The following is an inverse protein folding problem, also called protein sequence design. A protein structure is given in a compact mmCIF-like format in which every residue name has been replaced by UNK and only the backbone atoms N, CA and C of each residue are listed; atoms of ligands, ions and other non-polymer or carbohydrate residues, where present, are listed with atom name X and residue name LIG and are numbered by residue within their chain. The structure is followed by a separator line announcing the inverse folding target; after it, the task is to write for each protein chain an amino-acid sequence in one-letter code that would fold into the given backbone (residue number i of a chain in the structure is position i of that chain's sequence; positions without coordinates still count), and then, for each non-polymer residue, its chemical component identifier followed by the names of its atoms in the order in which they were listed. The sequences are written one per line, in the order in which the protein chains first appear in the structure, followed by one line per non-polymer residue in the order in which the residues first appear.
data_IF_501539773284
#
_entry.id   IF_501539773284
#
_cell.length_a   1.000
_cell.length_b   1.000
_cell.length_c   1.000
_cell.angle_alpha   90.00
_cell.angle_beta   90.00
_cell.angle_gamma   90.00
#
_symmetry.space_group_name_H-M   'P 1'
#
loop_
_entity.id
_entity.type
_entity.pdbx_description
1 polymer ?
#
# COMPACT_ATOMS: atom_id res chain seq x y z
N UNK A 1 -13.92 29.45 2.81
CA UNK A 1 -14.85 28.67 3.27
C UNK A 1 -15.42 27.91 4.24
N UNK A 2 -16.26 27.58 4.82
CA UNK A 2 -16.33 26.81 6.38
C UNK A 2 -16.27 25.05 5.73
N UNK A 3 -15.52 24.10 6.52
CA UNK A 3 -14.84 23.08 6.55
C UNK A 3 -16.21 22.31 5.91
N UNK A 4 -17.33 22.14 6.42
CA UNK A 4 -18.58 21.68 5.55
C UNK A 4 -19.06 22.09 4.58
N UNK A 5 -18.92 23.00 3.66
CA UNK A 5 -19.39 23.50 2.58
C UNK A 5 -17.75 22.67 1.73
N UNK A 6 -16.75 23.05 1.69
CA UNK A 6 -15.78 22.10 1.33
C UNK A 6 -16.14 20.77 1.22
N UNK A 7 -16.20 20.09 1.98
CA UNK A 7 -17.04 18.60 1.91
C UNK A 7 -18.02 18.21 1.27
N UNK A 8 -19.08 18.84 1.51
CA UNK A 8 -20.50 18.99 0.67
C UNK A 8 -20.02 19.30 -0.96
N UNK A 9 -19.12 20.11 -0.78
CA UNK A 9 -18.78 20.48 -2.70
C UNK A 9 -17.90 18.88 -3.14
N UNK A 10 -17.13 18.39 -2.30
CA UNK A 10 -16.41 17.14 -2.61
C UNK A 10 -17.09 16.01 -2.79
N UNK A 11 -18.28 15.84 -1.72
CA UNK A 11 -19.34 14.32 -2.28
C UNK A 11 -20.40 14.74 -2.78
N UNK A 12 -20.25 15.73 -3.83
CA UNK A 12 -21.23 15.76 -5.08
C UNK A 12 -20.82 15.29 -5.77
N UNK A 13 -22.27 13.95 -6.49
CA UNK A 13 -21.80 13.27 -7.50
C UNK A 13 -21.07 13.83 -8.80
N UNK A 14 -21.79 14.56 -9.24
CA UNK A 14 -21.31 15.34 -10.42
C UNK A 14 -19.52 16.26 -10.33
N UNK A 15 -19.10 15.89 -9.38
CA UNK A 15 -18.14 17.11 -9.25
C UNK A 15 -16.51 16.37 -9.58
N UNK A 16 -16.27 16.79 -10.77
CA UNK A 16 -14.85 16.48 -11.02
C UNK A 16 -13.64 16.60 -10.53
N UNK A 17 -12.76 15.56 -10.94
CA UNK A 17 -11.72 15.72 -10.15
C UNK A 17 -10.55 16.57 -9.61
N UNK A 18 -10.39 17.58 -10.77
CA UNK A 18 -10.08 18.60 -10.11
C UNK A 18 -10.79 19.99 -9.05
N UNK A 19 -12.25 19.38 -9.05
CA UNK A 19 -13.18 20.22 -7.85
C UNK A 19 -13.02 19.20 -6.77
N UNK A 20 -12.97 18.55 -6.50
CA UNK A 20 -12.34 17.17 -5.35
C UNK A 20 -11.13 17.68 -5.07
N UNK A 21 -10.03 18.41 -6.23
CA UNK A 21 -8.73 18.37 -5.86
C UNK A 21 -8.71 19.75 -4.81
N UNK A 22 -9.73 20.53 -5.45
CA UNK A 22 -9.81 22.18 -5.30
C UNK A 22 -10.41 21.81 -3.58
N UNK A 23 -11.42 21.07 -3.26
CA UNK A 23 -11.65 20.76 -2.08
C UNK A 23 -11.07 20.25 -1.04
N UNK A 24 -9.78 19.41 -1.45
CA UNK A 24 -8.52 19.15 -1.10
C UNK A 24 -7.55 20.14 0.11
N UNK A 25 -7.17 20.80 -1.15
CA UNK A 25 -6.61 21.72 -0.80
C UNK A 25 -7.18 22.99 -0.20
N UNK A 26 -8.67 22.99 -0.25
CA UNK A 26 -9.18 24.31 0.65
C UNK A 26 -8.98 23.22 2.19
N UNK A 27 -9.65 22.39 2.23
CA UNK A 27 -9.34 21.29 3.52
C UNK A 27 -8.32 21.31 4.79
N UNK A 28 -7.24 20.96 3.67
CA UNK A 28 -5.67 21.30 4.46
C UNK A 28 -5.08 22.27 4.45
N UNK A 29 -5.97 23.44 4.11
CA UNK A 29 -5.23 24.52 4.42
C UNK A 29 -5.91 25.13 5.63
N UNK A 30 -6.92 24.88 5.38
CA UNK A 30 -7.74 25.55 7.04
C UNK A 30 -7.39 24.25 8.21
N UNK A 31 -7.02 23.05 8.21
CA UNK A 31 -6.13 22.52 9.01
C UNK A 31 -5.24 23.12 9.25
N UNK A 32 -4.01 23.39 8.52
CA UNK A 32 -2.94 23.91 8.77
C UNK A 32 -2.64 25.51 8.94
N UNK A 33 -3.84 25.85 9.38
CA UNK A 33 -4.21 27.43 9.82
C UNK A 33 -4.10 27.36 10.81
N UNK A 34 -4.75 25.66 11.13
CA UNK A 34 -5.74 25.82 12.57
C UNK A 34 -7.02 26.24 12.88
N UNK A 35 -7.66 26.69 11.33
CA UNK A 35 -8.97 27.40 11.68
C UNK A 35 -9.92 26.24 11.49
N UNK A 36 -9.56 25.14 11.64
CA UNK A 36 -10.62 24.00 11.66
C UNK A 36 -9.41 23.18 12.12
N UNK A 37 -10.47 22.11 13.08
CA UNK A 37 -9.72 20.67 13.16
C UNK A 37 -9.90 19.21 12.38
N UNK A 38 -8.70 18.39 12.57
CA UNK A 38 -9.80 16.84 11.80
C UNK A 38 -10.98 16.39 12.43
N UNK A 39 -11.29 16.83 13.59
CA UNK A 39 -12.42 16.16 14.47
C UNK A 39 -13.86 17.02 13.22
N UNK A 40 -13.51 18.38 13.02
CA UNK A 40 -14.73 19.24 12.51
C UNK A 40 -14.67 18.36 10.95
N UNK A 41 -13.26 18.01 10.34
CA UNK A 41 -13.55 17.30 9.37
C UNK A 41 -14.82 15.76 9.16
N UNK A 42 -14.01 15.22 10.33
CA UNK A 42 -15.01 13.91 10.83
C UNK A 42 -16.40 14.18 11.01
N UNK A 43 -16.46 15.08 11.68
CA UNK A 43 -18.21 15.17 12.37
C UNK A 43 -18.16 15.17 10.63
N UNK A 44 -18.46 16.38 10.07
CA UNK A 44 -18.62 16.87 8.58
C UNK A 44 -18.96 15.73 7.34
N UNK A 45 -18.38 14.44 7.83
CA UNK A 45 -18.51 13.21 7.24
C UNK A 45 -19.17 12.34 7.94
N UNK A 46 -19.63 12.35 8.94
CA UNK A 46 -20.64 11.21 9.94
C UNK A 46 -21.29 10.48 9.25
N UNK A 47 -22.29 11.37 8.81
CA UNK A 47 -23.72 10.82 7.28
C UNK A 47 -23.11 10.19 6.52
N UNK A 48 -21.94 10.04 5.70
CA UNK A 48 -21.29 9.55 4.53
C UNK A 48 -20.85 8.20 5.32
N UNK A 49 -19.76 8.16 6.29
CA UNK A 49 -18.65 7.36 6.63
C UNK A 49 -19.59 6.11 7.13
N UNK A 50 -20.77 6.20 7.55
CA UNK A 50 -21.98 5.24 8.19
C UNK A 50 -22.84 5.16 7.90
N UNK A 51 -23.24 5.38 6.49
CA UNK A 51 -24.11 5.06 5.36
C UNK A 51 -23.90 3.72 5.10
N UNK A 52 -25.76 3.36 4.74
CA UNK A 52 -25.85 1.71 4.15
C UNK A 52 -25.60 2.08 2.80
N UNK A 53 -25.60 3.18 2.13
CA UNK A 53 -24.86 3.08 0.82
C UNK A 53 -23.12 2.99 0.34
N UNK A 54 -22.91 1.98 0.08
CA UNK A 54 -21.41 1.41 -0.45
C UNK A 54 -20.47 2.55 -1.18
N UNK A 55 -21.13 3.27 -2.27
CA UNK A 55 -20.67 4.38 -2.60
C UNK A 55 -20.49 5.42 -2.05
N UNK A 56 -21.87 6.22 -1.14
CA UNK A 56 -21.48 7.16 0.07
C UNK A 56 -20.29 6.60 0.73
N UNK A 57 -20.24 5.95 1.47
CA UNK A 57 -18.98 5.33 2.03
C UNK A 57 -17.40 5.48 1.45
N UNK A 58 -17.49 4.97 0.52
CA UNK A 58 -16.12 4.69 -0.60
C UNK A 58 -15.78 6.84 -0.94
N UNK A 59 -17.02 7.80 -1.37
CA UNK A 59 -16.77 9.25 -1.50
C UNK A 59 -16.22 10.00 0.26
N UNK A 60 -16.84 9.10 1.17
CA UNK A 60 -16.57 9.94 2.17
C UNK A 60 -15.01 9.21 2.73
N UNK A 61 -14.65 8.21 2.59
CA UNK A 61 -13.21 7.69 3.03
C UNK A 61 -12.41 7.81 1.66
N UNK A 62 -12.50 8.39 0.82
CA UNK A 62 -11.93 8.96 -0.74
C UNK A 62 -11.25 10.18 -0.01
N UNK A 63 -12.67 11.39 0.45
CA UNK A 63 -11.55 12.41 0.85
C UNK A 63 -10.90 12.31 2.37
N UNK A 64 -11.01 11.72 3.08
CA UNK A 64 -10.27 11.22 4.13
C UNK A 64 -8.86 10.79 3.73
N UNK A 65 -8.79 9.85 3.20
CA UNK A 65 -7.48 9.65 2.29
C UNK A 65 -6.45 10.49 1.88
N UNK A 66 -7.71 10.93 0.82
CA UNK A 66 -6.76 12.47 0.13
C UNK A 66 -6.39 13.55 0.87
N UNK A 67 -6.97 13.94 1.97
CA UNK A 67 -6.60 15.10 3.22
C UNK A 67 -5.47 14.19 3.78
N UNK A 68 -5.64 13.09 4.33
CA UNK A 68 -4.16 12.12 4.90
C UNK A 68 -2.94 12.50 4.11
N UNK A 69 -3.24 12.34 2.61
CA UNK A 69 -1.91 11.96 1.71
C UNK A 69 -1.63 13.86 1.74
N UNK A 70 -2.15 14.29 1.48
CA UNK A 70 -2.10 15.86 1.14
C UNK A 70 -1.45 16.51 2.35
N UNK A 71 -2.08 16.42 3.45
CA UNK A 71 -2.05 17.41 4.55
C UNK A 71 -1.20 16.71 5.75
N UNK A 72 -0.93 15.17 5.78
CA UNK A 72 0.13 14.65 6.99
C UNK A 72 1.64 14.86 6.52
N UNK A 73 2.24 14.96 5.10
CA UNK A 73 3.17 15.48 5.45
C UNK A 73 3.36 16.90 5.50
N UNK A 74 2.66 17.34 5.18
CA UNK A 74 2.73 18.91 5.77
C UNK A 74 2.53 19.09 7.22
N UNK A 75 2.10 18.53 8.00
CA UNK A 75 1.96 18.79 9.49
C UNK A 75 0.72 19.22 9.89
N UNK A 76 -0.71 19.28 8.88
CA UNK A 76 -1.63 19.92 9.27
C UNK A 76 -2.79 18.79 10.05
N UNK A 77 -1.89 17.63 10.28
CA UNK A 77 -2.86 16.84 11.29
C UNK A 77 -2.11 16.55 12.68
N UNK A 78 -2.36 16.85 13.83
CA UNK A 78 -1.54 16.42 15.32
C UNK A 78 -1.31 14.91 15.46
N UNK A 79 -0.43 14.29 15.86
CA UNK A 79 -0.17 13.10 16.09
C UNK A 79 -1.77 12.55 16.72
N UNK A 80 -2.18 13.12 17.55
CA UNK A 80 -3.70 12.58 17.62
C UNK A 80 -4.61 11.85 17.03
N UNK A 81 -4.58 12.95 16.47
CA UNK A 81 -5.49 13.41 14.85
C UNK A 81 -4.69 11.62 14.33
N UNK A 82 -3.41 11.97 13.76
CA UNK A 82 -2.92 11.01 12.88
C UNK A 82 -3.52 9.36 13.55
N UNK A 83 -3.21 9.32 15.01
CA UNK A 83 -3.44 7.75 15.86
C UNK A 83 -5.12 7.55 15.41
N UNK A 84 -6.30 8.26 15.57
CA UNK A 84 -7.77 7.93 15.44
C UNK A 84 -7.87 7.80 13.90
N UNK A 85 -7.12 8.32 12.88
CA UNK A 85 -7.32 8.33 11.63
C UNK A 85 -7.15 6.75 11.24
N UNK A 86 -5.49 6.61 11.60
CA UNK A 86 -5.20 4.88 11.40
C UNK A 86 -5.89 4.02 11.80
N UNK A 87 -6.75 4.20 13.27
CA UNK A 87 -7.25 3.22 13.19
C UNK A 87 -8.91 3.21 12.91
N UNK A 88 -9.01 4.84 12.06
CA UNK A 88 -10.23 4.37 11.72
C UNK A 88 -9.97 3.92 9.95
N UNK A 89 -9.06 3.80 9.25
CA UNK A 89 -8.76 3.75 8.27
C UNK A 89 -7.69 2.22 8.34
N UNK A 90 -7.81 1.83 9.10
CA UNK A 90 -7.62 0.09 9.23
C UNK A 90 -8.91 -0.69 9.42
N UNK A 91 -9.89 -0.03 10.34
CA UNK A 91 -11.42 -0.59 10.20
C UNK A 91 -11.75 -0.84 8.77
N UNK A 92 -11.55 0.21 8.06
CA UNK A 92 -11.98 0.33 6.90
C UNK A 92 -11.58 -0.63 5.38
N UNK A 93 -10.67 -1.51 5.96
CA UNK A 93 -9.67 -2.36 5.20
C UNK A 93 -10.73 -3.39 4.79
N UNK A 94 -11.35 -3.64 5.90
CA UNK A 94 -12.35 -4.68 5.51
C UNK A 94 -13.92 -4.73 5.04
N UNK A 95 -14.24 -3.41 4.79
CA UNK A 95 -14.79 -3.01 3.98
C UNK A 95 -14.91 -3.01 2.33
N UNK A 96 -14.78 -3.77 1.55
CA UNK A 96 -13.96 -4.00 0.29
C UNK A 96 -14.22 -2.78 -0.40
N UNK A 97 -15.51 -1.83 -0.18
CA UNK A 97 -15.87 -0.85 -1.30
C UNK A 97 -14.90 0.17 -1.04
N UNK A 98 -13.68 0.19 -0.28
CA UNK A 98 -12.81 1.33 1.04
C UNK A 98 -11.71 0.62 0.48
N UNK A 99 -11.35 0.07 0.25
CA UNK A 99 -10.13 -1.25 0.56
C UNK A 99 -9.02 -0.34 -0.01
N UNK A 100 -9.41 0.50 -1.43
CA UNK A 100 -8.04 1.67 -1.65
C UNK A 100 -7.43 2.09 -1.08
N UNK A 101 -8.95 3.40 -0.85
CA UNK A 101 -8.34 4.65 -0.36
C UNK A 101 -8.16 4.52 0.93
N UNK A 102 -8.64 3.84 1.97
CA UNK A 102 -8.09 3.09 2.97
C UNK A 102 -6.41 2.60 3.35
N UNK A 103 -6.05 1.52 2.07
CA UNK A 103 -4.95 1.03 1.99
C UNK A 103 -3.72 2.24 1.44
N UNK A 104 -4.29 3.49 0.66
CA UNK A 104 -3.34 3.97 0.12
C UNK A 104 -3.40 5.62 1.41
N UNK A 105 -4.59 5.22 2.41
CA UNK A 105 -4.23 6.16 3.42
C UNK A 105 -3.60 5.88 4.56
N UNK A 106 -3.32 4.29 4.94
CA UNK A 106 -2.71 3.14 5.84
C UNK A 106 -1.10 3.29 5.41
N UNK A 107 -1.17 3.72 4.17
CA UNK A 107 0.65 3.92 3.72
C UNK A 107 1.27 4.88 3.63
N UNK A 108 0.35 6.20 3.66
CA UNK A 108 0.79 7.71 4.33
C UNK A 108 1.31 7.43 5.37
N UNK A 109 0.26 6.75 6.16
CA UNK A 109 0.60 7.08 7.89
C UNK A 109 1.47 6.32 8.65
N UNK A 110 1.61 5.23 7.45
CA UNK A 110 3.02 4.37 8.07
C UNK A 110 4.61 5.17 7.91
N UNK A 111 4.39 5.75 6.60
CA UNK A 111 4.97 6.56 6.57
C UNK A 111 5.42 7.74 6.96
N UNK A 112 4.86 8.60 7.45
CA UNK A 112 4.29 9.52 8.55
C UNK A 112 5.28 9.23 10.26
N UNK A 113 5.39 7.83 10.41
CA UNK A 113 5.70 7.44 11.96
C UNK A 113 7.10 6.74 11.91
N UNK A 114 8.16 6.93 10.46
CA UNK A 114 9.26 6.65 10.01
C UNK A 114 10.15 7.76 10.72
N UNK A 115 11.26 7.36 11.61
CA UNK A 115 11.82 8.70 11.86
C UNK A 115 12.63 8.93 10.42
N UNK A 116 13.13 10.61 10.62
CA UNK A 116 14.10 11.37 9.84
C UNK A 116 15.14 10.71 9.51
N UNK A 117 16.05 10.45 8.43
CA UNK A 117 17.05 9.44 8.50
C UNK A 117 18.50 10.84 9.06
N UNK A 118 19.01 9.56 9.93
CA UNK A 118 19.81 9.95 10.45
C UNK A 118 20.97 11.20 9.94
N UNK A 119 21.29 11.19 8.82
CA UNK A 119 22.19 12.01 8.09
C UNK A 119 21.38 13.50 7.40
N UNK A 120 20.68 14.17 7.84
CA UNK A 120 20.13 14.83 8.06
C UNK A 120 20.81 16.03 9.09
N UNK A 121 21.99 16.74 8.80
CA UNK A 121 22.79 17.58 9.39
C UNK A 121 22.00 19.03 9.40
N UNK A 122 21.08 19.22 9.02
CA UNK A 122 19.85 20.26 9.27
C UNK A 122 19.32 20.34 10.60
N UNK A 123 19.15 20.88 11.70
CA UNK A 123 18.40 21.73 12.91
C UNK A 123 16.95 21.77 11.95
N UNK A 124 16.45 20.99 11.50
CA UNK A 124 15.28 21.84 11.09
C UNK A 124 14.06 21.38 12.60
N UNK A 125 14.12 22.64 13.21
CA UNK A 125 12.95 22.65 14.85
C UNK A 125 11.49 22.53 14.30
N UNK A 126 11.07 21.60 13.04
CA UNK A 126 9.68 21.68 13.29
C UNK A 126 9.64 19.96 13.45
N UNK A 127 8.98 19.63 14.95
CA UNK A 127 8.85 18.33 15.52
C UNK A 127 7.49 18.12 14.60
N UNK A 128 8.04 17.13 12.87
CA UNK A 128 6.80 16.82 11.89
C UNK A 128 5.84 15.77 13.05
N UNK A 129 4.58 16.06 13.48
CA UNK A 129 3.62 15.16 13.60
C UNK A 129 4.19 13.65 13.39
N UNK A 130 4.36 13.01 13.97
CA UNK A 130 4.53 11.42 13.51
C UNK A 130 4.06 10.56 14.34
N UNK A 131 3.53 9.29 14.10
CA UNK A 131 2.74 8.52 14.38
C UNK A 131 3.78 7.58 15.18
N UNK A 132 3.07 7.03 16.35
CA UNK A 132 4.19 6.32 17.36
C UNK A 132 4.59 4.86 16.57
N UNK A 133 5.45 4.31 17.25
CA UNK A 133 6.01 2.75 16.86
C UNK A 133 4.72 2.14 16.95
N UNK A 134 4.14 2.08 18.15
CA UNK A 134 3.29 1.27 18.70
C UNK A 134 2.08 1.58 17.94
N UNK A 135 1.81 2.52 17.21
CA UNK A 135 0.08 2.98 16.85
C UNK A 135 0.79 2.24 14.96
N UNK A 136 1.81 2.69 14.35
CA UNK A 136 2.34 1.92 13.47
C UNK A 136 2.08 0.27 13.41
N UNK A 137 2.73 -0.36 14.50
CA UNK A 137 2.69 -1.59 14.97
C UNK A 137 0.98 -2.43 14.76
N UNK A 138 0.31 -1.46 15.71
CA UNK A 138 -0.74 -1.60 15.93
C UNK A 138 -1.71 -1.99 14.04
N UNK A 139 -1.15 -0.96 13.48
CA UNK A 139 -1.79 -0.40 11.81
C UNK A 139 -1.74 -2.00 11.41
N UNK A 140 -0.39 -2.27 11.18
CA UNK A 140 0.44 -3.56 10.63
C UNK A 140 -0.12 -4.61 10.96
N UNK A 141 -0.57 -4.66 12.01
CA UNK A 141 -1.05 -5.84 12.84
C UNK A 141 -2.89 -6.06 11.97
N UNK A 142 -3.14 -4.78 12.12
CA UNK A 142 -4.31 -4.88 11.20
C UNK A 142 -4.48 -5.17 10.07
N UNK A 143 -3.54 -4.99 9.07
CA UNK A 143 -3.14 -5.00 7.88
C UNK A 143 -3.48 -6.85 7.89
N UNK A 144 -2.07 -7.29 8.69
CA UNK A 144 -2.03 -8.91 8.60
C UNK A 144 -3.20 -9.42 8.94
N UNK A 145 -4.30 -9.03 9.98
CA UNK A 145 -5.53 -9.92 10.41
C UNK A 145 -6.49 -9.60 9.37
N UNK A 146 -6.77 -8.12 8.84
CA UNK A 146 -7.96 -7.94 7.75
C UNK A 146 -8.07 -8.39 6.34
N UNK A 147 -6.63 -7.73 5.94
CA UNK A 147 -6.20 -7.64 4.22
C UNK A 147 -5.74 -8.88 3.75
N UNK A 148 -4.39 -9.22 4.22
CA UNK A 148 -3.89 -10.08 3.84
C UNK A 148 -3.68 -11.66 3.14
N UNK A 149 -5.28 -12.17 4.04
CA UNK A 149 -5.27 -13.14 3.61
C UNK A 149 -6.53 -12.70 2.36
N UNK A 150 -7.14 -12.14 2.36
CA UNK A 150 -8.07 -11.40 1.38
C UNK A 150 -7.57 -10.80 0.13
N UNK A 151 -6.31 -10.56 -0.19
CA UNK A 151 -5.80 -9.26 -1.65
C UNK A 151 -6.38 -10.23 -2.75
N UNK A 152 -6.29 -11.69 -3.01
CA UNK A 152 -7.00 -11.95 -4.14
C UNK A 152 -8.54 -11.66 -4.79
N UNK A 153 -8.88 -11.61 -3.50
CA UNK A 153 -10.48 -11.24 -3.90
C UNK A 153 -10.78 -9.93 -4.23
N UNK A 154 -9.95 -9.19 -4.31
CA UNK A 154 -9.71 -7.69 -4.37
C UNK A 154 -9.99 -7.31 -6.16
N UNK A 155 -10.40 -6.11 -6.22
CA UNK A 155 -9.56 -5.75 -7.66
C UNK A 155 -8.71 -5.60 -7.85
N UNK A 156 -8.40 -5.66 -9.37
CA UNK A 156 -6.62 -4.88 -9.75
C UNK A 156 -6.17 -3.79 -8.97
N UNK A 157 -6.89 -2.95 -8.94
CA UNK A 157 -6.73 -1.34 -8.28
C UNK A 157 -6.06 -1.90 -6.58
N UNK A 158 -7.11 -2.09 -6.02
CA UNK A 158 -7.46 -2.37 -4.30
C UNK A 158 -5.71 -3.44 -4.24
N UNK A 159 -6.07 -4.38 -5.00
CA UNK A 159 -4.66 -5.22 -4.81
C UNK A 159 -3.64 -4.96 -4.66
N UNK A 160 -3.56 -3.67 -5.91
CA UNK A 160 -2.11 -2.97 -6.02
C UNK A 160 -1.73 -2.09 -4.74
N UNK A 161 -2.90 -1.42 -4.64
CA UNK A 161 -2.93 -0.34 -3.16
C UNK A 161 -2.37 -1.51 -1.94
N UNK A 162 -3.15 -2.52 -1.52
CA UNK A 162 -2.56 -3.27 -0.59
C UNK A 162 -1.45 -4.25 -0.53
N UNK A 163 -0.80 -4.74 -1.57
CA UNK A 163 0.75 -4.98 -2.11
C UNK A 163 1.41 -3.43 -1.69
N UNK A 164 1.49 -2.23 -2.00
CA UNK A 164 1.79 -1.33 -1.36
C UNK A 164 1.95 -1.13 -0.11
N UNK A 165 0.93 -1.19 0.45
CA UNK A 165 0.48 -0.90 1.65
C UNK A 165 1.56 -2.09 2.90
N UNK A 166 1.74 -3.59 2.35
CA UNK A 166 2.03 -4.18 2.66
C UNK A 166 3.81 -4.10 2.22
N UNK A 167 4.26 -3.72 1.25
CA UNK A 167 5.65 -3.20 1.41
C UNK A 167 6.05 -1.99 2.41
N UNK A 168 5.42 -0.92 2.24
CA UNK A 168 5.64 -0.01 3.22
C UNK A 168 5.13 -0.76 4.91
N UNK A 169 4.58 -1.44 5.26
CA UNK A 169 4.71 -1.67 6.35
C UNK A 169 6.02 -2.73 6.58
N UNK A 170 6.26 -3.55 5.94
CA UNK A 170 7.75 -4.30 5.78
C UNK A 170 9.05 -3.71 5.46
N UNK A 171 9.10 -2.01 4.97
CA UNK A 171 10.36 -1.66 4.72
C UNK A 171 9.85 -0.63 5.92
N UNK A 172 9.18 -0.12 6.76
CA UNK A 172 8.97 0.72 8.00
C UNK A 172 9.12 -0.17 9.29
N UNK A 173 8.05 -0.78 9.67
CA UNK A 173 7.71 -2.31 10.64
C UNK A 173 8.80 -3.12 10.63
N UNK A 174 8.90 -3.80 10.06
CA UNK A 174 9.25 -5.27 9.52
C UNK A 174 10.93 -5.34 10.90
N UNK A 175 11.44 -4.67 11.24
CA UNK A 175 12.11 -5.13 12.98
C UNK A 175 11.24 -4.83 13.71
N UNK A 176 10.51 -4.21 14.30
CA UNK A 176 9.58 -3.82 15.10
C UNK A 176 8.51 -5.02 15.13
N UNK A 177 7.98 -5.50 14.09
CA UNK A 177 6.78 -6.36 13.78
C UNK A 177 7.47 -8.02 13.87
N UNK A 178 8.67 -8.41 13.54
CA UNK A 178 9.59 -9.55 14.09
C UNK A 178 10.03 -9.63 15.80
N UNK A 179 10.25 -8.26 16.43
CA UNK A 179 10.59 -8.39 18.05
C UNK A 179 9.12 -8.34 18.40
N UNK A 180 7.82 -7.85 17.68
CA UNK A 180 6.30 -8.41 18.02
C UNK A 180 6.04 -9.34 18.13
N UNK A 181 6.84 -10.74 17.49
CA UNK A 181 6.18 -12.00 16.86
C UNK A 181 4.99 -12.11 16.00
N UNK A 182 4.80 -10.83 15.01
CA UNK A 182 4.25 -10.32 14.19
C UNK A 182 5.16 -11.09 12.62
N UNK A 183 4.47 -12.36 12.27
CA UNK A 183 4.41 -12.62 11.15
C UNK A 183 4.36 -11.92 9.77
N UNK A 184 5.39 -11.33 9.36
CA UNK A 184 5.04 -10.64 7.94
C UNK A 184 5.07 -11.11 6.41
N UNK A 185 6.15 -12.46 7.17
CA UNK A 185 6.70 -13.43 5.88
C UNK A 185 5.60 -14.11 5.26
N UNK A 186 4.65 -14.67 6.46
CA UNK A 186 3.70 -15.24 6.29
C UNK A 186 2.67 -14.88 5.44
N UNK A 187 2.21 -13.21 6.40
CA UNK A 187 1.42 -12.41 5.52
C UNK A 187 1.85 -11.74 4.02
N UNK A 188 2.88 -11.71 3.77
CA UNK A 188 3.13 -11.55 2.27
C UNK A 188 3.14 -12.26 1.55
N UNK A 189 3.19 -13.94 1.84
CA UNK A 189 2.42 -14.92 1.16
C UNK A 189 1.65 -15.03 0.88
N UNK A 190 0.86 -14.91 2.02
CA UNK A 190 -0.86 -14.83 1.53
C UNK A 190 -1.23 -13.90 0.66
N UNK A 191 -0.41 -12.55 1.07
CA UNK A 191 -0.71 -11.42 0.08
C UNK A 191 -0.38 -11.51 -1.46
N UNK A 192 0.23 -12.21 -1.83
CA UNK A 192 1.06 -12.74 -3.14
C UNK A 192 0.88 -13.98 -3.72
N UNK A 193 0.46 -14.69 -3.11
CA UNK A 193 0.29 -15.92 -3.95
C UNK A 193 -0.82 -16.07 -4.76
N UNK A 194 -0.93 -16.61 -6.30
CA UNK A 194 -1.85 -16.57 -7.24
C UNK A 194 -2.19 -14.57 -7.93
N UNK A 195 -1.24 -13.78 -7.67
CA UNK A 195 -0.99 -12.65 -8.42
C UNK A 195 -0.84 -12.88 -9.87
N UNK A 196 -1.02 -12.12 -10.81
CA UNK A 196 -1.19 -12.57 -11.99
C UNK A 196 -1.19 -11.04 -12.87
N UNK A 197 -1.58 -9.95 -12.50
CA UNK A 197 -1.47 -8.75 -13.07
C UNK A 197 -0.17 -8.48 -13.15
N UNK A 198 0.75 -7.73 -14.04
CA UNK A 198 2.32 -7.04 -14.39
C UNK A 198 2.34 -6.19 -13.30
N UNK A 199 1.39 -5.23 -12.90
CA UNK A 199 1.54 -4.37 -12.10
C UNK A 199 1.88 -4.36 -10.58
N UNK A 200 0.90 -5.38 -10.41
CA UNK A 200 0.88 -6.69 -9.06
C UNK A 200 1.80 -7.24 -8.76
N UNK A 201 2.54 -8.22 -9.42
CA UNK A 201 3.86 -8.23 -9.91
C UNK A 201 4.74 -7.61 -9.37
N UNK A 202 5.38 -6.69 -9.78
CA UNK A 202 6.34 -5.47 -9.58
C UNK A 202 6.56 -5.48 -8.05
N UNK A 203 4.74 -5.26 -7.56
CA UNK A 203 5.22 -5.07 -6.01
C UNK A 203 5.77 -6.34 -5.29
N UNK A 204 4.83 -7.58 -5.78
CA UNK A 204 5.04 -8.49 -4.82
C UNK A 204 6.36 -8.68 -5.36
N UNK A 205 7.14 -8.86 -6.15
CA UNK A 205 8.65 -8.80 -7.02
C UNK A 205 9.33 -7.99 -5.47
N UNK A 206 8.87 -7.19 -5.08
CA UNK A 206 9.79 -5.68 -4.44
C UNK A 206 9.22 -6.27 -2.78
N UNK A 207 8.24 -6.55 -2.22
CA UNK A 207 8.23 -7.30 -1.34
C UNK A 207 8.84 -8.67 -1.05
N UNK A 208 9.12 -9.56 -1.91
CA UNK A 208 9.85 -10.67 -1.88
C UNK A 208 11.16 -10.53 -1.40
N UNK A 209 12.00 -9.31 -2.50
CA UNK A 209 12.98 -8.67 -2.16
C UNK A 209 13.29 -8.01 -0.41
N UNK A 210 12.13 -7.67 -0.07
CA UNK A 210 12.33 -6.47 1.48
C UNK A 210 12.04 -8.34 2.32
N UNK A 211 11.83 -9.36 2.03
CA UNK A 211 11.70 -10.20 3.11
C UNK A 211 11.86 -11.58 2.75
N UNK A 212 13.33 -11.42 1.74
CA UNK A 212 14.08 -12.58 1.76
C UNK A 212 15.12 -12.71 2.70
N UNK A 213 15.60 -14.32 3.04
CA UNK A 213 15.27 -15.32 2.32
C UNK A 213 13.75 -16.09 2.17
N UNK A 214 12.66 -15.11 3.25
CA UNK A 214 11.79 -16.29 4.03
C UNK A 214 10.16 -16.40 2.86
N UNK A 215 10.11 -15.38 2.04
CA UNK A 215 9.25 -15.46 1.23
C UNK A 215 9.50 -15.81 -0.49
N UNK A 216 10.66 -15.93 -0.52
CA UNK A 216 10.95 -16.46 -2.43
C UNK A 216 10.29 -17.42 -2.84
N UNK A 217 10.30 -18.37 -2.17
CA UNK A 217 9.41 -19.69 -2.86
C UNK A 217 8.02 -19.28 -3.53
N UNK A 218 7.48 -18.39 -3.20
CA UNK A 218 6.55 -18.11 -4.02
C UNK A 218 6.56 -17.22 -5.21
N UNK A 219 7.94 -17.26 -5.48
CA UNK A 219 8.46 -16.64 -6.72
C UNK A 219 8.75 -18.11 -7.95
N UNK A 220 8.21 -19.40 -7.41
CA UNK A 220 8.82 -20.40 -8.24
C UNK A 220 8.17 -20.60 -9.52
N UNK A 221 6.50 -20.49 -9.16
CA UNK A 221 5.74 -20.35 -10.45
C UNK A 221 6.01 -18.85 -11.22
N UNK A 222 6.53 -18.26 -10.93
CA UNK A 222 6.91 -17.24 -12.18
C UNK A 222 8.06 -17.27 -13.00
N UNK A 223 8.91 -18.31 -13.02
CA UNK A 223 9.82 -18.52 -13.42
C UNK A 223 9.54 -20.17 -14.49
N UNK A 224 10.61 -19.58 -15.88
CA UNK A 224 10.57 -18.61 -16.30
C UNK A 224 9.32 -17.72 -16.73
N UNK A 225 9.69 -16.56 -16.93
CA UNK A 225 8.07 -15.66 -16.98
C UNK A 225 8.14 -15.63 -18.90
N UNK A 226 6.59 -15.99 -18.34
CA UNK A 226 5.80 -16.27 -19.66
C UNK A 226 4.74 -14.88 -19.55
N UNK A 227 5.42 -13.61 -20.23
CA UNK A 227 4.15 -12.47 -20.36
C UNK A 227 4.60 -11.97 -22.25
N UNK A 228 3.05 -11.62 -22.33
CA UNK A 228 3.13 -11.07 -23.91
C UNK A 228 2.37 -9.30 -23.36
N UNK A 229 2.96 -8.78 -23.47
CA UNK A 229 2.35 -7.67 -22.93
C UNK A 229 0.73 -6.80 -23.83
N UNK A 230 -0.51 -6.54 -23.78
CA UNK A 230 -1.31 -6.30 -24.40
C UNK A 230 -0.71 -5.16 -25.11
N UNK A 231 -1.63 -4.49 -26.48
CA UNK A 231 -1.18 -4.78 -27.95
C UNK A 231 -1.30 -2.59 -27.34
N UNK A 232 -2.25 -3.14 -25.90
CA UNK A 232 -2.92 -1.18 -26.61
C UNK A 232 -2.79 -0.64 -24.59
N UNK A 233 -1.86 -1.88 -23.98
CA UNK A 233 -1.32 -1.11 -22.51
C UNK A 233 -0.59 0.22 -22.05
N UNK A 234 -1.96 0.82 -21.72
CA UNK A 234 -1.84 2.09 -21.09
C UNK A 234 -0.60 2.42 -20.21
N UNK A 235 -0.58 1.18 -19.22
CA UNK A 235 0.76 1.11 -18.33
C UNK A 235 2.05 1.07 -18.97
N UNK A 236 1.90 0.35 -20.13
CA UNK A 236 3.35 -0.21 -20.88
C UNK A 236 4.67 -0.92 -19.94
N UNK A 237 4.27 -1.83 -19.33
CA UNK A 237 4.67 -2.91 -18.65
C UNK A 237 5.59 -3.42 -19.70
N UNK A 238 6.85 -3.66 -20.11
CA UNK A 238 7.17 -4.55 -21.08
C UNK A 238 7.68 -6.03 -20.10
N UNK A 239 7.85 -7.32 -21.08
CA UNK A 239 7.98 -8.54 -20.56
C UNK A 239 9.84 -8.00 -20.06
N UNK A 240 10.67 -7.69 -20.50
CA UNK A 240 11.91 -7.39 -19.79
C UNK A 240 12.05 -7.33 -18.77
N UNK A 241 10.70 -5.57 -18.74
CA UNK A 241 10.92 -4.96 -16.68
C UNK A 241 10.73 -6.17 -15.83
N UNK A 242 9.53 -7.04 -16.08
CA UNK A 242 9.10 -8.28 -14.87
C UNK A 242 10.23 -8.99 -14.74
N UNK A 243 10.49 -9.44 -16.26
CA UNK A 243 11.90 -10.59 -15.93
C UNK A 243 13.13 -9.98 -14.93
N UNK A 244 13.04 -8.65 -15.36
CA UNK A 244 14.40 -8.27 -14.73
C UNK A 244 14.29 -7.91 -13.27
N UNK A 245 12.40 -7.82 -12.74
CA UNK A 245 12.07 -7.30 -11.84
C UNK A 245 12.47 -8.47 -10.62
N UNK A 246 11.75 -10.33 -11.49
CA UNK A 246 11.89 -11.09 -11.04
C UNK A 246 13.40 -11.69 -10.37
N UNK A 247 14.27 -11.29 -11.89
CA UNK A 247 15.43 -11.93 -11.83
C UNK A 247 16.74 -10.87 -10.38
N UNK A 248 16.01 -9.44 -9.69
CA UNK A 248 16.55 -9.02 -8.94
C UNK A 248 15.52 -9.61 -7.35
N UNK A 249 14.63 -9.85 -7.47
CA UNK A 249 14.06 -10.68 -6.64
C UNK A 249 14.49 -11.87 -6.07
N UNK A 250 14.72 -13.15 -6.91
CA UNK A 250 15.42 -14.28 -7.16
C UNK A 250 17.36 -14.01 -6.77
N UNK A 251 17.59 -12.72 -6.71
CA UNK A 251 18.90 -12.37 -6.39
C UNK A 251 19.15 -11.50 -5.43
N UNK A 252 18.43 -11.22 -4.63
CA UNK A 252 17.72 -10.82 -3.16
C UNK A 252 18.75 -10.90 -2.20
N UNK A 253 19.33 -11.83 -1.74
CA UNK A 253 20.36 -12.48 -0.46
C UNK A 253 20.46 -13.44 -1.00
N UNK A 254 22.24 -13.89 -0.89
CA UNK A 254 23.42 -15.13 -1.18
C UNK A 254 22.73 -16.02 -0.70
N UNK A 255 21.74 -16.33 0.38
CA UNK A 255 21.35 -17.38 1.28
C UNK A 255 20.46 -18.47 0.09
N UNK A 256 19.75 -17.28 -1.04
CA UNK A 256 18.83 -18.15 -1.62
C UNK A 256 19.49 -18.81 -3.29
N UNK A 257 21.01 -19.06 -2.87
CA UNK A 257 21.79 -19.47 -4.15
C UNK A 257 21.46 -21.14 -3.80
N UNK A 258 21.56 -21.48 -2.97
CA UNK A 258 20.83 -22.75 -2.60
C UNK A 258 19.72 -23.57 -3.05
N UNK A 259 19.01 -22.36 -3.41
CA UNK A 259 17.58 -22.53 -3.65
C UNK A 259 17.22 -22.50 -5.35
N UNK A 260 17.96 -21.06 -5.78
CA UNK A 260 17.74 -20.28 -6.85
C UNK A 260 18.42 -21.59 -7.70
N UNK A 261 19.21 -22.14 -8.00
CA UNK A 261 20.12 -22.30 -8.60
C UNK A 261 19.64 -24.07 -9.17
N UNK A 262 19.17 -24.54 -8.15
CA UNK A 262 18.79 -25.88 -8.43
C UNK A 262 17.01 -25.29 -9.40
N UNK A 263 16.04 -24.73 -9.14
CA UNK A 263 15.22 -24.16 -9.66
C UNK A 263 15.22 -23.97 -10.97
N UNK A 264 16.46 -22.56 -11.67
CA UNK A 264 16.79 -22.52 -12.73
C UNK A 264 17.68 -23.93 -13.23
N UNK A 265 18.27 -24.67 -13.09
CA UNK A 265 18.94 -25.70 -13.77
C UNK A 265 17.84 -26.74 -13.67
N UNK A 266 16.84 -26.93 -13.17
CA UNK A 266 15.56 -27.83 -13.21
C UNK A 266 14.99 -27.54 -14.69
N UNK A 267 14.45 -25.76 -14.66
CA UNK A 267 13.75 -25.30 -15.60
C UNK A 267 14.49 -24.95 -17.12
N UNK A 268 15.98 -24.92 -17.02
CA UNK A 268 16.79 -25.39 -18.04
C UNK A 268 16.71 -26.69 -18.88
N UNK A 269 17.23 -27.32 -17.97
CA UNK A 269 17.29 -29.26 -18.57
C UNK A 269 15.46 -29.33 -19.48
N UNK A 270 13.88 -28.81 -18.79
CA UNK A 270 13.06 -28.99 -19.23
C UNK A 270 12.61 -28.35 -20.47
N UNK A 271 13.31 -27.27 -20.67
CA UNK A 271 13.06 -26.68 -22.13
C UNK A 271 14.15 -27.62 -23.23
N UNK A 272 15.17 -27.60 -22.70
CA UNK A 272 16.03 -28.73 -23.75
C UNK A 272 15.10 -30.16 -24.05
N UNK A 273 14.49 -30.60 -23.16
CA UNK A 273 14.04 -32.10 -23.40
C UNK A 273 12.94 -31.88 -24.77
N UNK A 274 12.53 -30.59 -24.29
CA UNK A 274 10.82 -30.63 -25.61
C UNK A 274 11.22 -30.00 -26.97
N UNK A 275 12.68 -29.57 -27.21
CA UNK A 275 13.44 -29.57 -28.40
C UNK A 275 14.11 -30.85 -28.92
N UNK A 276 14.85 -31.31 -28.49
CA UNK A 276 15.23 -32.41 -28.88
C UNK A 276 14.95 -33.83 -29.16
N UNK A 277 13.37 -33.98 -29.03
CA UNK A 277 12.34 -35.03 -29.29
C UNK A 277 11.64 -35.03 -30.30
N UNK A 278 11.55 -34.35 -31.32
CA UNK A 278 11.06 -33.79 -32.36
C UNK A 278 12.29 -34.11 -33.60
N UNK A 279 12.84 -35.36 -33.84
CA UNK A 279 13.96 -35.34 -34.75
C UNK A 279 13.44 -37.06 -35.26
#
# INVERSE_FOLDING_TARGET
MAIDSAVAAYLEPSASAAERTQCVGCIVALLTQRSQTALSLVQALQACLISDDAEQRLRGTSLLNEVIRAGGPQGALAPGDLQHLATFMTARLSDWSCTEPAAQACTTLLQLGRPPPSHSTQPSASSQACLAESDCLGLVRSVVDELAGHVQELTQRERQASLQLMLTATQVCGAAAARSGLDLAEACVAAIDGEKDPRCLLLAFSLVKAQAPEVVEVLSCYFPLTFTPPKNDPHRISRAQLASALEHALAASPFLATWVVPLVLEKLSSTYRYHGGSS
#
